data_IF_483254532835
#
_entry.id   IF_483254532835
#
_cell.length_a   1.000
_cell.length_b   1.000
_cell.length_c   1.000
_cell.angle_alpha   90.00
_cell.angle_beta   90.00
_cell.angle_gamma   90.00
#
_symmetry.space_group_name_H-M   'P 1'
#
loop_
_entity.id
_entity.type
_entity.pdbx_description
1 polymer ?
#
# COMPACT_ATOMS: atom_id res chain seq x y z
N UNK A 1 -9.37 7.11 15.73
CA UNK A 1 -8.60 5.99 15.28
C UNK A 1 -7.07 6.27 14.57
N UNK A 2 -6.06 5.36 15.57
CA UNK A 2 -4.40 5.48 15.19
C UNK A 2 -4.44 5.22 14.06
N UNK A 3 -3.84 6.21 13.05
CA UNK A 3 -3.29 6.04 11.61
C UNK A 3 -2.09 4.75 11.84
N UNK A 4 -1.88 3.66 10.90
CA UNK A 4 -1.08 2.47 11.17
C UNK A 4 -0.52 2.95 9.87
N UNK A 5 0.51 2.14 10.10
CA UNK A 5 1.61 2.11 8.33
C UNK A 5 0.67 0.67 7.75
N UNK A 6 0.47 -0.32 7.84
CA UNK A 6 -0.67 -0.82 7.66
C UNK A 6 -2.18 -0.45 6.88
N UNK A 7 -2.69 0.61 7.67
CA UNK A 7 -3.83 1.15 7.49
C UNK A 7 -4.31 1.77 6.38
N UNK A 8 -2.89 3.19 6.20
CA UNK A 8 -2.20 3.47 5.03
C UNK A 8 -1.88 3.25 3.75
N UNK A 9 -1.16 1.90 4.37
CA UNK A 9 -0.69 0.88 2.92
C UNK A 9 -1.91 0.55 2.62
N UNK A 10 -2.90 -0.27 2.82
CA UNK A 10 -4.18 -1.14 1.96
C UNK A 10 -4.75 0.29 1.53
N UNK A 11 -5.17 1.15 1.95
CA UNK A 11 -5.53 2.31 0.93
C UNK A 11 -4.89 2.90 -0.02
N UNK A 12 -3.62 2.96 -0.14
CA UNK A 12 -2.27 3.18 -1.30
C UNK A 12 -2.93 1.83 -2.48
N UNK A 13 -3.20 0.60 -1.81
CA UNK A 13 -3.04 -0.58 -2.66
C UNK A 13 -4.10 -0.44 -3.03
N UNK A 14 -5.61 -0.37 -2.55
CA UNK A 14 -6.99 -0.06 -3.23
C UNK A 14 -6.68 0.92 -4.13
N UNK A 15 -6.56 1.82 -4.24
CA UNK A 15 -5.72 2.90 -4.93
C UNK A 15 -5.39 2.54 -6.07
N UNK A 16 -4.20 1.76 -6.17
CA UNK A 16 -3.22 1.01 -7.04
C UNK A 16 -4.01 0.18 -7.70
N UNK A 17 -5.01 -1.29 -7.04
CA UNK A 17 -5.49 -1.87 -7.95
C UNK A 17 -6.48 -1.48 -8.85
N UNK A 18 -6.80 -0.49 -8.62
CA UNK A 18 -8.22 0.12 -9.68
C UNK A 18 -7.38 0.66 -10.81
N UNK A 19 -6.54 0.89 -10.53
CA UNK A 19 -5.50 2.35 -11.71
C UNK A 19 -4.50 0.96 -12.67
N UNK A 20 -4.50 0.14 -12.02
CA UNK A 20 -3.52 -0.83 -12.61
C UNK A 20 -3.78 -2.19 -13.36
N UNK A 21 -3.28 -3.02 -14.51
CA UNK A 21 -3.40 -4.44 -14.66
C UNK A 21 -3.57 -5.00 -13.75
N UNK A 22 -4.25 -6.42 -12.88
CA UNK A 22 -4.41 -7.14 -12.15
C UNK A 22 -3.05 -7.53 -12.15
N UNK A 23 -2.37 -8.08 -13.11
CA UNK A 23 -1.32 -9.35 -13.10
C UNK A 23 0.33 -8.39 -12.72
N UNK A 24 0.02 -6.89 -13.09
CA UNK A 24 0.85 -6.23 -12.68
C UNK A 24 0.93 -5.66 -10.88
N UNK A 25 -0.35 -5.41 -10.35
CA UNK A 25 -0.32 -5.28 -8.95
C UNK A 25 0.01 -6.55 -8.11
N UNK A 26 -0.59 -7.73 -8.98
CA UNK A 26 0.20 -8.85 -8.02
C UNK A 26 1.50 -9.15 -8.15
N UNK A 27 2.45 -8.75 -9.31
CA UNK A 27 4.01 -8.62 -9.28
C UNK A 27 4.57 -7.69 -8.31
N UNK A 28 4.07 -6.74 -8.45
CA UNK A 28 5.17 -5.81 -7.93
C UNK A 28 4.71 -4.99 -6.64
N UNK A 29 3.44 -4.99 -6.05
CA UNK A 29 2.44 -4.25 -4.88
C UNK A 29 2.17 -5.63 -4.06
N UNK A 30 1.60 -6.50 -4.46
CA UNK A 30 0.77 -7.72 -3.51
C UNK A 30 2.15 -7.75 -2.65
N UNK A 31 3.24 -8.18 -3.12
CA UNK A 31 4.18 -9.01 -2.26
C UNK A 31 5.06 -7.78 -0.75
N UNK A 32 4.50 -6.27 -1.49
CA UNK A 32 4.84 -5.28 -0.55
C UNK A 32 4.47 -5.40 0.78
N UNK A 33 4.95 -5.09 2.01
CA UNK A 33 4.47 -4.59 3.02
C UNK A 33 4.95 -3.50 3.63
N UNK A 34 3.96 -3.11 4.46
CA UNK A 34 4.38 -1.59 5.38
C UNK A 34 5.29 -1.80 6.17
N UNK A 35 6.75 -1.67 6.41
CA UNK A 35 7.41 -1.80 7.86
C UNK A 35 7.54 -0.63 8.64
N UNK A 36 7.23 0.57 7.89
CA UNK A 36 7.17 2.05 9.33
C UNK A 36 6.11 2.69 8.41
N UNK A 37 5.28 3.78 9.20
CA UNK A 37 4.84 5.13 8.68
C UNK A 37 5.79 5.90 9.65
N UNK A 38 6.35 6.53 9.15
CA UNK A 38 6.83 7.96 9.52
C UNK A 38 6.50 8.95 8.70
N UNK A 39 5.31 10.35 9.70
CA UNK A 39 4.94 11.51 9.37
C UNK A 39 4.13 11.56 8.18
N UNK A 40 4.84 11.38 6.89
CA UNK A 40 4.11 11.21 5.76
C UNK A 40 4.59 10.54 4.50
N UNK A 41 5.73 9.87 5.10
CA UNK A 41 6.12 8.93 4.46
C UNK A 41 6.14 7.29 4.26
N UNK A 42 6.13 6.69 4.07
CA UNK A 42 5.95 4.81 3.98
C UNK A 42 7.12 4.47 3.24
N UNK A 43 7.71 3.47 4.40
CA UNK A 43 9.38 3.26 4.24
C UNK A 43 9.23 1.68 4.69
#
# INVERSE_FOLDING_TARGET
MSVTANSVWNNCLAFIKDNIQPQAFKTWFEPIKPVRLSEKALS
#
